data_IF_247208668199
#
_entry.id   IF_247208668199
#
_cell.length_a   1.000
_cell.length_b   1.000
_cell.length_c   1.000
_cell.angle_alpha   90.00
_cell.angle_beta   90.00
_cell.angle_gamma   90.00
#
_symmetry.space_group_name_H-M   'P 1'
#
loop_
_entity.id
_entity.type
_entity.pdbx_description
1 polymer ?
#
# COMPACT_ATOMS: atom_id res chain seq x y z
N UNK A 1 4.49 -6.71 -9.64
CA UNK A 1 5.24 -7.72 -9.29
C UNK A 1 6.42 -7.86 -10.71
N UNK A 2 7.55 -8.15 -9.96
CA UNK A 2 8.60 -8.22 -11.38
C UNK A 2 9.21 -9.73 -10.92
N UNK A 3 9.39 -10.34 -11.77
CA UNK A 3 9.81 -11.70 -12.38
C UNK A 3 10.52 -11.78 -13.84
N UNK A 4 11.22 -12.57 -13.71
CA UNK A 4 11.88 -12.43 -15.28
C UNK A 4 11.04 -13.05 -16.79
N UNK A 5 10.06 -13.99 -15.92
CA UNK A 5 8.79 -14.44 -17.16
C UNK A 5 7.48 -13.46 -17.19
N UNK A 6 7.53 -12.47 -16.41
CA UNK A 6 6.43 -11.44 -16.46
C UNK A 6 5.14 -11.59 -16.02
N UNK A 7 5.09 -12.94 -14.72
CA UNK A 7 4.08 -13.04 -14.53
C UNK A 7 2.74 -11.65 -13.78
N UNK A 8 1.76 -12.21 -13.82
CA UNK A 8 0.98 -11.49 -13.04
C UNK A 8 0.64 -12.51 -11.83
N UNK A 9 0.14 -11.73 -10.34
CA UNK A 9 -0.62 -12.67 -9.33
C UNK A 9 -0.75 -14.18 -9.68
N UNK A 10 -2.04 -14.17 -10.56
CA UNK A 10 -2.65 -15.22 -10.65
C UNK A 10 -1.95 -16.39 -11.32
N UNK A 11 -1.31 -15.78 -12.72
CA UNK A 11 0.08 -16.73 -13.29
C UNK A 11 0.88 -17.03 -12.79
N UNK A 12 1.35 -16.43 -11.25
CA UNK A 12 2.45 -17.39 -10.77
C UNK A 12 2.70 -19.14 -10.38
N UNK A 13 3.37 -19.69 -10.73
CA UNK A 13 3.26 -21.34 -10.57
C UNK A 13 2.79 -21.33 -9.32
N UNK A 14 2.33 -23.00 -8.57
CA UNK A 14 1.92 -23.17 -7.98
C UNK A 14 3.16 -23.42 -6.39
N UNK A 15 2.77 -23.18 -5.62
CA UNK A 15 3.92 -22.70 -4.21
C UNK A 15 5.12 -22.06 -4.81
N UNK A 16 5.01 -21.14 -5.81
CA UNK A 16 6.22 -19.82 -5.99
C UNK A 16 6.72 -19.21 -5.03
N UNK A 17 7.66 -18.95 -5.20
CA UNK A 17 8.54 -17.97 -3.77
C UNK A 17 8.62 -16.43 -4.33
N UNK A 18 7.50 -15.44 -3.29
CA UNK A 18 7.37 -14.47 -3.85
C UNK A 18 7.99 -13.49 -2.68
N UNK A 19 8.66 -12.40 -2.72
CA UNK A 19 9.89 -11.39 -1.87
C UNK A 19 8.91 -10.48 -1.29
N UNK A 20 9.05 -9.99 -0.53
CA UNK A 20 8.38 -8.91 0.68
C UNK A 20 8.47 -8.59 1.58
N UNK A 21 9.23 -7.84 2.38
CA UNK A 21 9.19 -7.47 3.65
C UNK A 21 7.73 -6.76 4.30
N UNK A 22 7.11 -6.65 3.45
CA UNK A 22 5.51 -5.71 3.47
C UNK A 22 4.64 -6.79 4.60
N UNK A 23 4.34 -6.51 5.51
CA UNK A 23 3.17 -7.49 6.37
C UNK A 23 2.08 -7.12 5.12
N UNK A 24 1.91 -5.88 4.69
CA UNK A 24 0.52 -5.74 4.36
C UNK A 24 0.54 -6.21 2.40
N UNK A 25 1.57 -6.19 1.96
CA UNK A 25 1.39 -7.15 0.74
C UNK A 25 1.80 -8.35 0.80
N UNK A 26 2.18 -9.29 1.93
CA UNK A 26 2.44 -10.20 2.34
C UNK A 26 1.07 -10.47 2.26
N UNK A 27 -0.06 -10.33 3.13
CA UNK A 27 -1.44 -10.21 3.38
C UNK A 27 -2.37 -10.65 1.85
N UNK A 28 -2.02 -9.26 1.25
CA UNK A 28 -3.16 -9.09 0.53
C UNK A 28 -2.84 -10.08 -1.04
N UNK A 29 -1.27 -11.07 -0.86
CA UNK A 29 -1.19 -11.58 -1.55
C UNK A 29 -1.20 -13.38 -1.33
N UNK A 30 -1.26 -13.49 0.08
CA UNK A 30 -1.49 -15.20 0.68
C UNK A 30 -3.42 -14.91 0.73
N UNK A 31 -3.86 -13.97 0.87
CA UNK A 31 -5.02 -14.41 0.82
C UNK A 31 -6.03 -14.58 -0.45
N UNK A 32 -5.13 -14.49 -2.03
CA UNK A 32 -5.59 -13.95 -3.27
C UNK A 32 -5.11 -15.80 -4.05
N UNK A 33 -3.44 -15.96 -2.99
CA UNK A 33 -2.56 -17.23 -3.42
C UNK A 33 -2.61 -17.64 -2.50
N UNK A 34 -2.89 -18.36 -1.49
CA UNK A 34 -2.59 -19.23 0.11
C UNK A 34 -1.70 -19.85 -0.49
N UNK A 35 -1.22 -20.44 -1.69
CA UNK A 35 -0.34 -21.75 -2.10
C UNK A 35 1.28 -20.59 -1.88
N UNK A 36 1.50 -19.61 -2.15
CA UNK A 36 2.83 -19.11 -2.61
C UNK A 36 3.32 -18.39 -0.99
N UNK A 37 4.85 -18.83 -0.95
CA UNK A 37 6.05 -18.31 -0.25
C UNK A 37 5.80 -17.33 -0.28
N UNK A 38 5.97 -16.78 0.77
CA UNK A 38 6.61 -15.44 1.16
C UNK A 38 7.77 -15.37 1.86
N UNK A 39 8.79 -14.88 1.65
CA UNK A 39 9.99 -14.25 1.69
C UNK A 39 10.80 -13.27 2.18
N UNK A 40 11.12 -12.69 3.00
CA UNK A 40 11.84 -11.11 2.96
C UNK A 40 13.37 -11.20 2.74
N UNK A 41 13.11 -10.23 1.86
CA UNK A 41 14.21 -9.38 1.23
C UNK A 41 14.04 -7.82 1.64
N UNK A 42 15.81 -7.59 1.76
CA UNK A 42 16.23 -6.54 1.83
C UNK A 42 17.17 -5.80 1.18
N UNK A 43 17.69 -4.61 0.99
CA UNK A 43 18.04 -3.66 0.27
C UNK A 43 17.35 -2.57 -0.25
N UNK A 44 18.07 -2.26 -1.25
CA UNK A 44 17.78 -1.49 -2.62
C UNK A 44 16.84 -1.83 -3.44
N UNK A 45 16.17 -1.13 -4.38
CA UNK A 45 15.14 -1.65 -5.17
C UNK A 45 16.41 -2.88 -6.52
N UNK A 46 17.73 -2.06 -6.59
CA UNK A 46 18.48 -3.07 -7.68
C UNK A 46 19.06 -3.97 -6.94
N UNK A 47 19.60 -4.06 -5.32
CA UNK A 47 19.67 -5.02 -4.79
C UNK A 47 18.49 -6.11 -4.53
N UNK A 48 17.36 -5.99 -4.47
CA UNK A 48 16.75 -6.53 -4.06
C UNK A 48 16.38 -7.19 -6.17
N UNK A 49 16.28 -6.33 -7.05
CA UNK A 49 16.28 -7.53 -8.59
C UNK A 49 17.14 -8.28 -8.29
N UNK A 50 18.34 -7.96 -7.96
CA UNK A 50 19.58 -8.90 -8.38
C UNK A 50 19.64 -10.36 -7.54
N UNK A 51 19.03 -9.96 -6.19
CA UNK A 51 18.57 -11.15 -5.38
C UNK A 51 17.59 -12.21 -6.02
N UNK A 52 17.16 -12.06 -6.12
CA UNK A 52 15.93 -12.49 -7.40
C UNK A 52 16.24 -12.92 -8.34
N UNK A 53 17.11 -13.10 -9.03
CA UNK A 53 17.73 -13.05 -10.04
C UNK A 53 18.67 -13.79 -10.08
N UNK A 54 19.37 -14.27 -8.75
CA UNK A 54 20.00 -15.26 -8.05
C UNK A 54 19.19 -16.43 -7.80
N UNK A 55 17.90 -16.14 -8.00
CA UNK A 55 17.17 -17.57 -7.41
C UNK A 55 16.80 -17.46 -6.31
N UNK A 56 17.11 -16.38 -5.36
CA UNK A 56 16.41 -16.41 -3.81
C UNK A 56 14.94 -16.35 -3.92
N UNK A 57 14.02 -15.91 -5.04
CA UNK A 57 12.43 -16.18 -5.70
C UNK A 57 12.10 -15.83 -6.63
N UNK A 58 11.09 -16.38 -6.86
CA UNK A 58 10.90 -16.07 -8.18
C UNK A 58 10.00 -15.26 -8.45
N UNK A 59 9.44 -14.07 -7.74
CA UNK A 59 9.26 -12.64 -8.02
C UNK A 59 9.50 -11.74 -6.82
N UNK A 60 9.14 -10.55 -7.27
CA UNK A 60 9.08 -9.38 -6.29
C UNK A 60 8.16 -8.22 -6.31
N UNK A 61 7.54 -8.05 -5.03
CA UNK A 61 6.71 -6.97 -5.37
C UNK A 61 7.92 -5.88 -4.76
N UNK A 62 7.44 -4.41 -5.75
CA UNK A 62 8.10 -3.18 -6.06
C UNK A 62 6.88 -1.88 -6.01
N UNK A 63 7.61 -1.13 -5.78
CA UNK A 63 6.67 0.27 -6.54
C UNK A 63 7.41 0.75 -7.50
N UNK A 64 6.37 0.16 -8.47
CA UNK A 64 6.60 1.08 -9.93
C UNK A 64 7.44 2.18 -10.00
N UNK A 65 7.15 3.16 -9.46
CA UNK A 65 8.22 4.58 -9.72
C UNK A 65 9.18 4.28 -9.00
N UNK A 66 9.88 3.56 -8.22
CA UNK A 66 11.07 3.11 -7.93
C UNK A 66 12.06 2.50 -9.42
N UNK A 67 11.03 1.67 -9.93
CA UNK A 67 11.84 0.84 -11.28
C UNK A 67 12.23 2.25 -11.92
N UNK A 68 10.98 3.03 -12.96
CA UNK A 68 10.88 3.64 -13.53
C UNK A 68 12.00 5.00 -13.32
N UNK A 69 12.21 5.44 -12.42
CA UNK A 69 13.31 6.55 -11.44
C UNK A 69 14.94 6.07 -11.68
N UNK A 70 15.13 5.17 -11.29
CA UNK A 70 16.10 4.16 -11.57
C UNK A 70 16.58 3.69 -13.09
N UNK A 71 15.26 3.80 -13.46
CA UNK A 71 15.63 3.65 -15.31
C UNK A 71 16.07 1.64 -15.21
N UNK A 72 15.89 1.16 -14.30
CA UNK A 72 16.07 -0.27 -14.40
C UNK A 72 14.74 -1.16 -15.03
N UNK A 73 15.36 -1.51 -16.53
CA UNK A 73 15.07 -2.80 -17.04
C UNK A 73 14.90 -3.84 -16.25
N UNK A 74 13.85 -4.03 -15.97
CA UNK A 74 13.02 -5.45 -15.28
C UNK A 74 11.97 -6.02 -15.81
N UNK A 75 11.71 -6.87 -15.98
CA UNK A 75 10.42 -7.30 -16.88
C UNK A 75 9.49 -7.47 -15.08
N UNK A 76 8.05 -6.68 -15.45
CA UNK A 76 7.15 -6.81 -14.68
C UNK A 76 5.69 -6.21 -15.19
N UNK A 77 5.00 -6.46 -14.29
CA UNK A 77 3.75 -6.35 -13.98
C UNK A 77 2.95 -6.02 -13.31
N UNK A 78 1.93 -5.00 -13.98
CA UNK A 78 1.16 -3.75 -12.67
C UNK A 78 0.03 -4.58 -12.13
N UNK A 79 0.25 -4.59 -10.56
CA UNK A 79 -0.34 -5.12 -9.73
C UNK A 79 -1.85 -4.25 -9.39
N UNK A 80 -3.12 -4.66 -10.00
CA UNK A 80 -4.12 -3.42 -9.91
C UNK A 80 -4.80 -3.24 -8.57
N UNK A 81 -4.97 -1.93 -7.91
CA UNK A 81 -5.31 -1.78 -6.57
C UNK A 81 -6.74 -2.88 -6.32
N UNK A 82 -7.38 -3.70 -7.38
CA UNK A 82 -8.41 -4.50 -7.01
C UNK A 82 -8.00 -5.91 -6.18
N UNK A 83 -6.63 -6.29 -6.50
CA UNK A 83 -5.68 -7.23 -6.05
C UNK A 83 -5.03 -6.50 -4.81
N UNK A 84 -3.69 -5.59 -4.79
CA UNK A 84 -3.34 -5.08 -3.67
C UNK A 84 -3.28 -3.72 -3.08
N UNK A 85 -4.32 -3.29 -2.73
CA UNK A 85 -4.12 -1.92 -2.34
C UNK A 85 -2.59 -0.84 -1.61
N UNK A 86 -2.40 -0.38 -1.65
CA UNK A 86 -0.66 0.60 -1.48
C UNK A 86 -0.49 0.86 0.04
N UNK A 87 0.04 1.23 0.23
CA UNK A 87 0.04 2.16 1.83
C UNK A 87 -0.26 3.45 1.63
N UNK A 88 -0.84 3.48 2.93
CA UNK A 88 -0.98 5.35 3.18
C UNK A 88 -0.60 6.23 2.81
N UNK A 89 -0.92 7.11 1.75
CA UNK A 89 0.31 8.37 0.97
C UNK A 89 0.89 7.63 0.67
N UNK A 90 1.22 6.05 -0.19
CA UNK A 90 2.06 5.59 -1.19
C UNK A 90 1.68 6.34 -2.45
N UNK A 91 2.77 6.70 -3.38
CA UNK A 91 2.45 7.92 -4.20
C UNK A 91 2.42 8.87 -4.68
N UNK A 92 2.04 9.69 -3.38
CA UNK A 92 2.21 11.56 -2.96
C UNK A 92 3.36 11.27 -2.66
N UNK A 93 3.94 12.71 -2.95
CA UNK A 93 5.47 13.03 -2.98
C UNK A 93 5.12 14.17 -1.68
N UNK A 94 6.09 14.21 -0.50
CA UNK A 94 5.81 15.03 -0.01
C UNK A 94 7.27 16.11 0.57
N UNK A 95 6.81 17.45 0.30
CA UNK A 95 7.81 18.29 0.88
C UNK A 95 7.59 18.53 2.07
N UNK A 96 8.99 18.40 3.20
CA UNK A 96 9.15 18.46 4.29
C UNK A 96 9.54 19.87 4.72
N UNK A 97 9.26 20.70 5.34
CA UNK A 97 10.21 21.83 6.03
C UNK A 97 9.69 22.32 7.09
N UNK A 98 10.28 22.84 7.87
CA UNK A 98 10.15 23.65 9.25
C UNK A 98 9.03 24.54 9.37
N UNK A 99 8.59 24.83 10.46
CA UNK A 99 7.31 25.36 10.08
C UNK A 99 7.14 27.03 10.23
N UNK A 100 8.46 27.44 10.86
CA UNK A 100 8.86 28.55 10.67
C UNK A 100 9.36 29.14 8.85
N UNK A 101 9.54 27.99 8.65
CA UNK A 101 10.56 28.60 7.30
C UNK A 101 10.29 29.59 6.08
N UNK A 102 11.15 30.96 6.23
CA UNK A 102 10.03 31.67 5.19
C UNK A 102 9.42 31.51 3.83
N UNK A 103 10.43 29.75 3.39
CA UNK A 103 10.39 29.71 2.17
C UNK A 103 8.87 29.45 1.91
N UNK A 104 8.01 28.86 2.96
CA UNK A 104 6.86 27.21 3.40
C UNK A 104 5.90 27.89 2.40
N UNK A 105 5.43 29.55 2.41
CA UNK A 105 4.36 29.80 1.76
C UNK A 105 4.47 29.37 0.37
N UNK A 106 5.97 29.84 -0.51
CA UNK A 106 6.05 29.68 -1.99
C UNK A 106 6.32 28.44 -2.07
N UNK A 107 6.95 27.39 -1.40
CA UNK A 107 7.22 25.61 -1.51
C UNK A 107 5.61 25.36 -1.73
N UNK A 108 4.87 25.84 -0.60
CA UNK A 108 3.63 25.10 -0.75
C UNK A 108 2.94 25.49 -1.79
N UNK A 109 2.83 26.74 -2.12
CA UNK A 109 2.24 27.43 -3.57
C UNK A 109 2.57 26.57 -5.07
N UNK A 110 3.77 26.61 -4.78
CA UNK A 110 4.77 26.05 -6.22
C UNK A 110 4.05 24.42 -6.32
N UNK A 111 4.00 23.38 -5.07
CA UNK A 111 4.40 22.34 -4.91
C UNK A 111 2.84 21.49 -4.80
N UNK A 112 1.79 22.38 -4.18
CA UNK A 112 0.20 22.23 -3.92
C UNK A 112 -0.84 21.46 -4.56
N UNK A 113 -0.97 19.75 -4.27
CA UNK A 113 -2.36 19.54 -5.26
C UNK A 113 -2.96 18.75 -4.77
N UNK A 114 -4.33 20.01 -4.83
CA UNK A 114 -5.39 19.67 -3.70
C UNK A 114 -5.78 18.11 -4.02
N UNK A 115 -6.25 17.32 -5.14
CA UNK A 115 -6.48 16.43 -4.90
C UNK A 115 -6.04 15.16 -4.60
N UNK A 116 -4.54 14.93 -4.82
CA UNK A 116 -3.84 14.47 -3.80
C UNK A 116 -3.67 14.99 -2.35
N UNK A 117 -3.54 16.07 -2.13
CA UNK A 117 -3.68 16.73 -0.29
C UNK A 117 -5.16 15.48 0.23
N UNK A 118 -6.51 16.29 -0.71
CA UNK A 118 -7.56 15.33 -0.60
C UNK A 118 -7.20 13.63 0.17
N UNK A 119 -6.98 13.33 -1.21
CA UNK A 119 -6.92 11.97 -1.05
C UNK A 119 -6.16 11.31 0.09
N UNK A 120 -5.13 12.00 0.55
CA UNK A 120 -4.32 11.47 1.46
C UNK A 120 -4.77 12.11 2.64
N UNK A 121 -5.34 12.97 2.50
CA UNK A 121 -6.42 13.49 4.16
C UNK A 121 -6.91 11.99 4.50
N UNK A 122 -8.00 11.38 3.42
CA UNK A 122 -8.85 10.65 3.90
C UNK A 122 -8.12 9.33 4.41
N UNK A 123 -7.07 9.06 3.38
CA UNK A 123 -6.02 7.68 3.59
C UNK A 123 -5.84 7.65 5.16
N UNK A 124 -4.87 8.81 5.85
CA UNK A 124 -4.36 9.50 7.06
C UNK A 124 -5.31 8.98 8.21
N UNK A 125 -6.81 9.62 8.13
CA UNK A 125 -7.76 9.54 8.70
C UNK A 125 -8.27 8.51 9.24
N UNK A 126 -8.14 7.53 7.77
CA UNK A 126 -8.46 5.52 7.63
C UNK A 126 -7.56 5.16 8.87
N UNK A 127 -6.32 5.46 8.44
CA UNK A 127 -5.07 4.82 9.11
C UNK A 127 -5.13 5.69 10.94
N UNK A 128 -5.54 6.34 10.89
CA UNK A 128 -5.76 7.36 12.53
C UNK A 128 -6.75 6.54 13.01
N UNK A 129 -7.57 6.44 12.49
CA UNK A 129 -8.84 5.86 12.98
C UNK A 129 -9.17 4.18 13.67
N UNK A 130 -8.39 3.58 12.81
CA UNK A 130 -7.70 2.31 13.01
C UNK A 130 -6.46 2.38 14.08
N UNK A 131 -6.02 3.55 14.14
CA UNK A 131 -4.82 3.40 15.45
C UNK A 131 -3.78 2.21 14.61
N UNK A 132 -3.65 2.28 13.45
CA UNK A 132 -2.92 1.24 12.92
C UNK A 132 -1.25 1.96 12.32
N UNK A 133 0.01 1.36 13.34
CA UNK A 133 1.01 1.64 12.93
C UNK A 133 1.73 1.00 11.95
N UNK A 134 2.71 0.86 11.92
CA UNK A 134 3.68 0.59 10.96
C UNK A 134 3.84 -0.86 10.36
N UNK A 135 3.46 -1.56 11.99
CA UNK A 135 3.28 -2.90 11.50
C UNK A 135 2.14 -3.94 11.26
N UNK A 136 0.61 -3.05 11.30
CA UNK A 136 -0.03 -3.35 10.98
C UNK A 136 -0.62 -3.36 9.19
N UNK A 137 -1.07 -4.38 8.74
CA UNK A 137 -1.63 -4.71 7.55
C UNK A 137 -2.66 -4.13 7.17
N UNK A 138 -2.19 -2.70 7.10
CA UNK A 138 -3.21 -1.52 6.81
C UNK A 138 -3.07 -1.05 5.30
N UNK A 139 -3.97 -1.27 4.27
CA UNK A 139 -3.83 -0.57 2.85
C UNK A 139 -4.73 0.42 2.64
N UNK A 140 -4.57 1.60 1.61
CA UNK A 140 -5.98 2.00 1.52
C UNK A 140 -5.08 3.09 0.07
N UNK A 141 -6.16 3.41 -0.55
CA UNK A 141 -6.39 4.33 -2.08
C UNK A 141 -7.66 5.48 -2.03
N UNK A 142 -6.95 6.63 -1.62
CA UNK A 142 -7.68 7.79 -2.02
C UNK A 142 -7.80 7.78 -3.29
N UNK A 143 -8.93 8.58 -3.74
CA UNK A 143 -9.16 8.93 -5.28
C UNK A 143 -9.91 10.14 -5.01
N UNK A 144 -9.42 11.62 -5.10
CA UNK A 144 -10.26 13.00 -5.43
C UNK A 144 -10.77 13.23 -6.84
N UNK A 145 -12.15 13.67 -6.94
CA UNK A 145 -12.71 13.96 -8.24
C UNK A 145 -13.36 15.38 -8.00
N UNK A 146 -12.89 16.42 -8.10
CA UNK A 146 -13.58 17.69 -7.93
C UNK A 146 -13.79 17.39 -6.21
N UNK A 147 -15.40 17.76 -5.62
CA UNK A 147 -15.16 18.05 -4.02
C UNK A 147 -15.42 16.60 -3.66
N UNK A 148 -15.25 15.67 -4.43
CA UNK A 148 -15.59 14.43 -3.57
C UNK A 148 -14.62 13.83 -3.57
N UNK A 149 -14.05 12.69 -2.49
CA UNK A 149 -13.57 11.48 -2.69
C UNK A 149 -13.50 10.11 -1.92
N UNK A 150 -12.91 9.39 -3.05
CA UNK A 150 -13.79 8.16 -3.01
C UNK A 150 -12.34 7.53 -2.41
N UNK A 151 -12.49 6.37 -1.05
CA UNK A 151 -11.63 5.89 -0.24
C UNK A 151 -11.63 4.12 -0.30
N UNK A 152 -11.06 3.66 -0.67
CA UNK A 152 -10.88 1.89 -0.64
C UNK A 152 -9.98 2.14 0.47
N UNK A 153 -10.44 1.00 1.48
CA UNK A 153 -9.04 0.25 2.62
C UNK A 153 -9.29 -0.96 2.62
N UNK A 154 -7.89 -1.51 3.22
CA UNK A 154 -8.03 -3.08 3.48
C UNK A 154 -7.22 -3.08 4.96
N UNK A 155 -8.16 -4.13 6.10
CA UNK A 155 -7.22 -4.59 7.12
C UNK A 155 -6.96 -6.18 6.62
N UNK A 156 -5.92 -6.73 7.20
CA UNK A 156 -5.91 -7.76 7.00
C UNK A 156 -4.70 -8.85 7.99
N UNK A 157 -4.90 -10.00 8.13
CA UNK A 157 -4.03 -10.43 9.40
C UNK A 157 -3.05 -11.05 8.27
N UNK A 158 -1.76 -11.07 9.25
CA UNK A 158 -0.56 -11.17 8.55
C UNK A 158 -0.12 -12.62 7.68
N UNK A 159 -1.15 -13.37 7.84
CA UNK A 159 -1.30 -14.68 6.94
C UNK A 159 -2.21 -14.70 6.17
N UNK A 160 -3.10 -13.41 5.69
CA UNK A 160 -3.68 -13.46 4.72
C UNK A 160 -5.54 -14.06 5.34
N UNK A 161 -5.60 -14.79 6.26
CA UNK A 161 -6.50 -15.71 6.30
C UNK A 161 -8.02 -14.76 6.69
N UNK A 162 -7.60 -13.68 7.50
CA UNK A 162 -9.14 -12.68 7.85
C UNK A 162 -8.31 -11.68 6.75
N UNK A 163 -9.47 -10.54 5.82
CA UNK A 163 -9.50 -9.88 5.32
C UNK A 163 -10.24 -9.26 4.99
N UNK A 164 -11.00 -7.87 5.65
CA UNK A 164 -11.96 -6.87 5.66
C UNK A 164 -11.30 -5.61 5.00
N UNK A 165 -12.04 -5.27 3.67
CA UNK A 165 -12.36 -4.43 2.93
C UNK A 165 -13.43 -3.74 2.58
N UNK A 166 -13.58 -2.41 2.50
CA UNK A 166 -14.24 -1.83 2.06
C UNK A 166 -14.21 -0.20 1.81
N UNK A 167 -15.33 0.66 0.69
CA UNK A 167 -15.26 1.63 0.56
C UNK A 167 -15.98 2.82 1.01
N UNK A 168 -15.70 3.73 0.93
CA UNK A 168 -16.53 5.27 1.32
C UNK A 168 -15.99 6.18 0.22
N UNK A 169 -17.43 7.42 0.12
CA UNK A 169 -17.05 8.49 -0.51
C UNK A 169 -17.94 9.56 -0.23
N UNK A 170 -17.12 10.94 0.28
CA UNK A 170 -17.82 11.56 0.62
C UNK A 170 -16.93 13.11 0.24
N UNK A 171 -17.90 14.62 0.65
CA UNK A 171 -17.05 15.91 0.63
C UNK A 171 -15.68 16.29 1.45
N UNK A 172 -16.07 15.69 2.60
CA UNK A 172 -14.79 15.98 3.92
C UNK A 172 -13.72 14.75 3.86
N UNK A 173 -12.46 14.28 3.67
CA UNK A 173 -11.71 13.89 3.84
C UNK A 173 -11.48 12.84 4.81
N UNK A 174 -11.55 13.74 6.23
CA UNK A 174 -11.81 13.26 7.16
C UNK A 174 -12.80 12.08 7.68
N UNK A 175 -13.36 12.64 7.62
CA UNK A 175 -14.94 11.92 7.45
C UNK A 175 -15.44 11.28 6.78
N UNK A 176 -14.75 11.02 5.63
CA UNK A 176 -14.82 9.62 4.86
C UNK A 176 -13.97 8.24 5.60
N UNK A 177 -12.92 9.10 5.55
CA UNK A 177 -11.67 8.10 6.54
C UNK A 177 -11.99 7.74 7.66
N UNK A 178 -12.47 8.53 8.84
CA UNK A 178 -13.09 7.75 9.89
C UNK A 178 -14.36 6.83 9.67
N UNK A 179 -15.58 7.14 8.79
CA UNK A 179 -16.39 6.13 8.56
C UNK A 179 -16.06 5.17 8.04
N UNK A 180 -15.18 5.05 6.79
CA UNK A 180 -14.54 3.51 6.67
C UNK A 180 -14.09 3.07 7.76
N UNK A 181 -13.05 3.84 8.55
CA UNK A 181 -12.75 2.79 9.96
C UNK A 181 -13.37 2.28 10.58
N UNK A 182 -14.42 2.74 11.02
CA UNK A 182 -15.68 2.40 12.19
C UNK A 182 -16.49 1.24 11.15
N UNK A 183 -16.59 1.46 9.92
CA UNK A 183 -17.23 0.18 9.32
C UNK A 183 -16.68 -1.11 9.24
N UNK A 184 -15.02 -1.02 9.05
CA UNK A 184 -14.21 -2.22 8.67
C UNK A 184 -13.86 -2.86 10.42
N UNK A 185 -13.97 -1.67 11.58
CA UNK A 185 -14.06 -2.53 12.84
C UNK A 185 -15.36 -2.77 13.51
N UNK A 186 -16.49 -2.72 12.66
CA UNK A 186 -17.65 -3.08 12.82
C UNK A 186 -17.80 -4.40 12.51
N UNK A 187 -17.19 -4.95 11.40
CA UNK A 187 -17.09 -5.80 10.62
C UNK A 187 -15.93 -6.87 11.09
N UNK A 188 -15.09 -6.78 12.17
CA UNK A 188 -14.92 -7.56 12.93
C UNK A 188 -12.77 -7.17 12.65
N UNK A 189 -12.72 -5.87 11.84
CA UNK A 189 -11.10 -5.78 11.78
C UNK A 189 -10.52 -5.60 13.37
N UNK A 190 -11.16 -5.15 14.51
CA UNK A 190 -10.64 -4.74 15.58
C UNK A 190 -9.76 -6.22 15.20
N UNK A 191 -10.50 -7.53 15.77
CA UNK A 191 -9.12 -8.61 15.76
C UNK A 191 -8.03 -8.70 15.39
N UNK A 192 -7.82 -8.48 14.00
CA UNK A 192 -6.50 -8.29 13.46
C UNK A 192 -5.70 -7.29 14.37
N UNK A 193 -6.23 -6.21 14.50
CA UNK A 193 -5.61 -5.23 15.38
C UNK A 193 -5.03 -5.18 16.30
N UNK A 194 -5.56 -5.94 17.59
CA UNK A 194 -5.15 -6.32 18.74
C UNK A 194 -4.27 -7.84 18.25
N UNK A 195 -4.46 -8.85 17.51
CA UNK A 195 -3.42 -9.42 17.47
C UNK A 195 -1.75 -8.82 16.89
N UNK A 196 -1.54 -8.10 16.27
CA UNK A 196 -0.44 -7.38 15.94
C UNK A 196 0.36 -6.30 16.85
N UNK A 197 -0.50 -6.07 17.93
CA UNK A 197 0.03 -4.91 18.69
C UNK A 197 0.28 -6.10 20.28
N UNK A 198 0.17 -7.00 20.40
CA UNK A 198 0.30 -8.12 21.39
C UNK A 198 1.66 -8.50 20.74
#
# INVERSE_FOLDING_TARGET
LVSDECYDVEGLPEGAVVATSSLRRRAQLLHRRPDLRIVEIRGNIDTRVRKMREGRADAIVLARAGLVRLGLDAPHTVVPPGVMLPAVGQGALAAATLEEHPLRGRIREALHHTPTERAVRAERALLRALEGGCRVPVGALGVAEGDRVRLRGVVASPDGALVYRGEAEGEEPEEVGGRLARELLERGAAVVLGEVRG
#
